data_IF_387777759307
#
_entry.id   IF_387777759307
#
_cell.length_a   1.000
_cell.length_b   1.000
_cell.length_c   1.000
_cell.angle_alpha   90.00
_cell.angle_beta   90.00
_cell.angle_gamma   90.00
#
_symmetry.space_group_name_H-M   'P 1'
#
loop_
_entity.id
_entity.type
_entity.pdbx_description
1 polymer ?
#
# COMPACT_ATOMS: atom_id res chain seq x y z
N UNK A 1 12.95 -1.08 -19.76
CA UNK A 1 12.61 -1.35 -18.83
C UNK A 1 10.92 -0.90 -18.41
N UNK A 2 10.87 0.28 -18.72
CA UNK A 2 9.34 0.97 -18.52
C UNK A 2 8.28 -0.18 -19.29
N UNK A 3 8.30 -0.05 -20.60
CA UNK A 3 7.36 -1.21 -21.28
C UNK A 3 7.14 -2.61 -20.55
N UNK A 4 8.09 -3.24 -19.82
CA UNK A 4 7.93 -4.43 -19.10
C UNK A 4 7.13 -4.08 -17.69
N UNK A 5 7.37 -2.92 -17.12
CA UNK A 5 6.56 -2.28 -15.52
C UNK A 5 5.29 -1.76 -16.65
N UNK A 6 4.69 -1.21 -17.20
CA UNK A 6 3.23 -1.29 -17.94
C UNK A 6 2.64 -2.84 -17.97
N UNK A 7 3.23 -3.99 -18.45
CA UNK A 7 2.66 -5.30 -18.12
C UNK A 7 2.04 -5.75 -16.85
N UNK A 8 3.31 -5.46 -15.88
CA UNK A 8 3.24 -5.59 -14.50
C UNK A 8 2.10 -4.93 -14.23
N UNK A 9 1.75 -3.90 -14.45
CA UNK A 9 0.68 -2.56 -13.74
C UNK A 9 -0.15 -3.32 -14.52
N UNK A 10 -0.47 -3.84 -15.77
CA UNK A 10 -2.06 -4.18 -16.07
C UNK A 10 -1.93 -5.73 -15.36
N UNK A 11 -1.53 -6.27 -14.46
CA UNK A 11 -1.54 -7.47 -14.24
C UNK A 11 -2.11 -7.23 -12.69
N UNK A 12 -1.57 -6.10 -11.82
CA UNK A 12 -2.02 -5.23 -10.70
C UNK A 12 -3.45 -5.19 -11.02
N UNK A 13 -3.81 -4.18 -11.88
CA UNK A 13 -5.38 -3.26 -12.06
C UNK A 13 -5.88 -5.00 -12.17
N UNK A 14 -5.24 -5.82 -12.83
CA UNK A 14 -6.30 -6.98 -13.40
C UNK A 14 -6.52 -7.90 -12.04
N UNK A 15 -5.95 -7.83 -10.79
CA UNK A 15 -5.81 -8.28 -9.92
C UNK A 15 -6.41 -7.70 -8.61
N UNK A 16 -6.62 -6.80 -8.79
CA UNK A 16 -7.18 -5.62 -7.57
C UNK A 16 -8.97 -6.11 -8.13
N UNK A 17 -9.39 -5.84 -9.37
CA UNK A 17 -10.62 -6.39 -9.33
C UNK A 17 -11.51 -7.16 -9.41
N UNK A 18 -10.36 -8.30 -9.33
CA UNK A 18 -10.98 -9.25 -8.80
C UNK A 18 -10.86 -9.75 -7.29
N UNK A 19 -10.63 -8.85 -6.17
CA UNK A 19 -10.56 -8.52 -4.73
C UNK A 19 -12.11 -8.45 -4.29
N UNK A 20 -13.04 -8.98 -3.82
CA UNK A 20 -14.22 -8.41 -3.33
C UNK A 20 -14.27 -7.86 -2.21
N UNK A 21 -13.22 -7.98 -1.46
CA UNK A 21 -13.26 -7.36 0.01
C UNK A 21 -11.52 -6.80 0.32
N UNK A 22 -10.99 -5.50 -0.03
CA UNK A 22 -9.87 -5.18 0.51
C UNK A 22 -9.40 -4.17 1.48
N UNK A 23 -9.71 -5.13 2.71
CA UNK A 23 -9.66 -3.94 3.95
C UNK A 23 -8.33 -3.48 3.92
N UNK A 24 -8.51 -1.58 4.46
CA UNK A 24 -7.52 -1.46 4.88
C UNK A 24 -6.77 -1.60 5.33
N UNK A 25 -4.91 -1.93 4.99
CA UNK A 25 -3.96 -2.65 5.85
C UNK A 25 -2.97 -1.71 5.54
N UNK A 26 -2.09 -1.98 6.37
CA UNK A 26 -0.45 -0.96 5.95
C UNK A 26 0.54 -1.42 4.90
N UNK A 27 -0.29 -3.03 4.08
CA UNK A 27 0.21 -3.16 2.75
C UNK A 27 -0.19 -2.11 1.55
N UNK A 28 -0.84 -1.10 1.43
CA UNK A 28 -1.87 -0.36 0.73
C UNK A 28 -0.11 0.64 0.63
N UNK A 29 0.13 0.88 1.41
CA UNK A 29 1.72 1.66 0.87
C UNK A 29 3.02 0.61 0.10
N UNK A 30 2.81 -0.54 -0.08
CA UNK A 30 3.25 -1.56 -0.92
C UNK A 30 3.01 -0.73 -2.63
N UNK A 31 1.65 -0.38 -2.90
CA UNK A 31 1.34 -0.02 -3.93
C UNK A 31 2.52 1.93 -4.34
N UNK A 32 2.51 2.73 -3.48
CA UNK A 32 3.15 3.72 -3.30
C UNK A 32 4.00 4.04 -3.93
N UNK A 33 4.97 2.55 -4.14
CA UNK A 33 6.99 2.63 -4.06
C UNK A 33 7.16 2.34 -5.41
N UNK A 34 6.25 1.01 -6.09
CA UNK A 34 6.13 0.90 -7.39
C UNK A 34 5.60 1.53 -8.63
N UNK A 35 4.70 2.46 -8.15
CA UNK A 35 3.85 3.30 -9.04
C UNK A 35 4.74 4.62 -8.82
N UNK A 36 5.63 5.00 -7.79
CA UNK A 36 6.09 6.19 -8.07
C UNK A 36 7.31 5.99 -8.61
N UNK A 37 7.83 4.80 -8.77
CA UNK A 37 9.38 4.39 -10.07
C UNK A 37 8.74 4.52 -10.89
N UNK A 38 7.57 3.74 -11.11
CA UNK A 38 7.02 3.82 -12.51
C UNK A 38 6.68 5.39 -13.26
N UNK A 39 6.43 5.95 -12.13
CA UNK A 39 6.04 7.56 -12.88
C UNK A 39 7.39 7.97 -12.80
N UNK A 40 8.32 8.34 -12.34
CA UNK A 40 9.76 8.59 -11.73
C UNK A 40 10.00 8.59 -13.82
N UNK A 41 10.03 6.51 -14.23
CA UNK A 41 10.96 6.33 -15.36
C UNK A 41 10.40 6.89 -16.75
N UNK A 42 8.78 7.21 -16.50
CA UNK A 42 8.22 7.80 -17.29
C UNK A 42 8.52 9.43 -17.54
N UNK A 43 8.72 10.31 -16.81
CA UNK A 43 9.43 11.24 -16.47
C UNK A 43 10.53 11.34 -17.18
N UNK A 44 11.85 10.27 -17.23
CA UNK A 44 12.82 10.55 -17.37
C UNK A 44 13.04 10.24 -19.03
N UNK A 45 11.94 8.93 -19.39
CA UNK A 45 11.52 8.90 -20.53
C UNK A 45 11.12 10.03 -21.37
N UNK A 46 10.33 10.79 -20.47
CA UNK A 46 10.05 12.37 -21.73
C UNK A 46 11.51 13.07 -21.45
N UNK A 47 11.55 13.30 -20.96
CA UNK A 47 13.24 14.08 -21.17
C UNK A 47 13.91 13.82 -22.02
N UNK A 48 14.69 11.90 -21.76
CA UNK A 48 15.93 11.74 -22.38
C UNK A 48 14.87 11.60 -24.44
N UNK A 49 13.38 11.12 -24.43
CA UNK A 49 12.92 11.19 -25.61
C UNK A 49 12.55 12.91 -26.20
N UNK A 50 12.42 14.15 -25.45
CA UNK A 50 11.95 15.23 -25.57
C UNK A 50 10.77 15.34 -25.91
N UNK A 51 9.22 13.96 -25.65
CA UNK A 51 8.28 13.82 -26.10
C UNK A 51 7.97 14.56 -24.98
N UNK A 52 6.42 15.44 -25.68
CA UNK A 52 5.44 15.74 -24.95
C UNK A 52 4.17 15.12 -24.09
N UNK A 53 4.19 13.33 -25.01
CA UNK A 53 3.55 12.72 -24.20
C UNK A 53 3.70 12.01 -23.29
N UNK A 54 5.11 11.64 -23.31
CA UNK A 54 5.95 10.67 -22.04
C UNK A 54 5.72 11.68 -20.84
N UNK A 55 5.96 13.39 -21.62
CA UNK A 55 6.06 14.49 -20.07
C UNK A 55 4.35 14.49 -19.78
N UNK A 56 3.70 14.51 -19.65
CA UNK A 56 2.31 15.07 -19.47
C UNK A 56 1.68 13.52 -19.24
N UNK A 57 1.84 12.23 -19.72
CA UNK A 57 1.50 11.11 -18.82
C UNK A 57 2.30 10.69 -17.82
N UNK A 58 3.66 11.11 -17.64
CA UNK A 58 4.66 11.07 -16.13
C UNK A 58 3.86 11.84 -15.23
N UNK A 59 3.67 12.90 -15.79
CA UNK A 59 3.32 14.05 -14.61
C UNK A 59 1.29 13.87 -14.58
N UNK A 60 0.42 12.94 -14.83
CA UNK A 60 -0.79 12.71 -14.72
C UNK A 60 0.03 11.37 -13.85
N UNK A 61 0.82 10.43 -13.98
CA UNK A 61 1.25 9.18 -12.94
C UNK A 61 1.90 9.78 -11.47
N UNK A 62 2.26 11.02 -11.51
CA UNK A 62 2.80 11.97 -10.36
C UNK A 62 2.05 11.89 -9.62
N UNK A 63 0.98 12.72 -10.07
CA UNK A 63 -0.59 12.82 -9.25
C UNK A 63 -1.21 12.35 -8.63
N UNK A 64 -1.90 11.36 -9.19
CA UNK A 64 -1.75 9.79 -9.01
C UNK A 64 -1.27 9.13 -7.68
N UNK A 65 0.02 9.30 -7.54
CA UNK A 65 1.12 8.70 -6.49
C UNK A 65 0.87 9.42 -5.21
N UNK A 66 1.38 11.11 -5.69
CA UNK A 66 0.52 11.93 -4.27
C UNK A 66 -0.96 11.93 -3.94
N UNK A 67 -2.23 11.45 -4.68
CA UNK A 67 -3.29 11.72 -4.17
C UNK A 67 -3.30 9.93 -3.53
N UNK A 68 -3.00 9.23 -4.11
CA UNK A 68 -3.02 7.51 -3.59
C UNK A 68 -1.94 7.69 -2.10
N UNK A 69 -0.93 9.09 -2.12
CA UNK A 69 -0.26 9.01 -0.98
C UNK A 69 -0.96 9.24 -0.31
N UNK A 70 -1.53 10.29 -0.12
CA UNK A 70 -2.39 11.65 0.88
C UNK A 70 -3.42 10.91 1.67
N UNK A 71 -4.27 9.86 0.92
CA UNK A 71 -5.62 8.92 1.18
C UNK A 71 -4.98 7.54 1.98
N UNK A 72 -3.80 7.34 1.85
CA UNK A 72 -3.50 6.21 2.16
C UNK A 72 -2.53 6.37 3.84
N UNK A 73 -1.74 7.57 3.79
CA UNK A 73 -1.22 8.50 4.98
C UNK A 73 -2.76 8.64 5.88
N UNK A 74 -3.29 9.40 5.56
CA UNK A 74 -4.95 9.93 6.45
C UNK A 74 -5.55 8.44 6.87
N UNK A 75 -5.77 7.75 6.19
CA UNK A 75 -6.03 6.39 6.59
C UNK A 75 -5.25 5.45 7.59
N UNK A 76 -3.96 5.53 6.85
CA UNK A 76 -2.90 5.30 8.54
C UNK A 76 -3.32 5.83 9.68
N UNK A 77 -2.97 7.35 9.72
CA UNK A 77 -2.97 8.05 10.86
C UNK A 77 -4.29 7.83 11.96
N UNK A 78 -5.74 7.81 10.65
CA UNK A 78 -6.56 7.35 11.69
C UNK A 78 -7.02 5.89 12.73
N UNK A 79 -6.08 5.48 12.20
CA UNK A 79 -6.02 3.61 12.47
C UNK A 79 -4.76 3.50 13.37
N UNK A 80 -3.82 4.01 13.06
CA UNK A 80 -3.26 4.66 14.29
C UNK A 80 -3.73 5.23 15.56
N UNK A 81 -4.29 6.29 15.11
CA UNK A 81 -4.79 7.00 16.42
C UNK A 81 -5.90 6.24 17.70
N UNK A 82 -6.72 5.23 16.75
CA UNK A 82 -7.65 4.58 16.90
C UNK A 82 -7.23 3.26 17.73
N UNK A 83 -6.01 3.32 17.87
CA UNK A 83 -5.09 1.96 18.68
C UNK A 83 -5.81 1.03 17.99
N UNK A 84 -6.17 0.39 16.39
CA UNK A 84 -6.66 -0.77 15.97
C UNK A 84 -5.34 -1.59 15.24
N UNK A 85 -4.00 -0.27 14.98
CA UNK A 85 -3.20 -0.59 13.91
C UNK A 85 -2.18 -1.72 14.80
N UNK A 86 -2.09 -1.80 16.20
CA UNK A 86 -1.52 -2.47 16.89
C UNK A 86 -2.24 -3.94 17.19
N UNK A 87 -3.76 -3.21 17.54
CA UNK A 87 -4.32 -4.45 18.36
C UNK A 87 -4.16 -5.65 17.26
N UNK A 88 -2.62 -6.55 17.88
CA UNK A 88 -2.79 -8.12 17.24
C UNK A 88 -4.06 -8.68 18.06
N UNK A 89 -4.73 -9.16 17.49
CA UNK A 89 -5.82 -10.17 18.49
C UNK A 89 -4.97 -11.14 18.97
N UNK A 90 -3.95 -12.08 18.03
CA UNK A 90 -3.05 -12.92 18.59
C UNK A 90 -2.04 -12.59 19.77
N UNK A 91 -1.77 -11.15 19.96
CA UNK A 91 -1.44 -11.22 21.41
C UNK A 91 -2.50 -10.56 22.85
N UNK A 92 -3.72 -10.89 22.43
CA UNK A 92 -5.03 -10.94 23.43
C UNK A 92 -4.96 -12.11 23.62
N UNK A 93 -4.98 -12.95 23.22
CA UNK A 93 -4.92 -14.96 22.83
C UNK A 93 -4.37 -15.35 24.32
N UNK A 94 -2.85 -14.78 23.59
CA UNK A 94 -1.66 -14.80 24.29
C UNK A 94 -1.91 -14.64 26.09
N UNK A 95 -2.44 -13.25 26.33
CA UNK A 95 -2.78 -12.70 27.54
C UNK A 95 -3.64 -13.43 28.98
N UNK A 96 -4.75 -14.03 27.75
CA UNK A 96 -5.52 -15.28 28.02
C UNK A 96 -4.99 -16.11 28.71
N UNK A 97 -4.17 -16.95 27.58
CA UNK A 97 -3.45 -18.26 27.79
C UNK A 97 -3.04 -18.06 29.47
N UNK A 98 -2.17 -17.19 29.54
CA UNK A 98 -1.49 -16.87 30.52
C UNK A 98 -1.71 -16.79 32.27
N UNK A 99 -3.25 -15.90 31.76
CA UNK A 99 -4.33 -15.60 33.06
C UNK A 99 -4.55 -17.28 33.55
N UNK A 100 -5.04 -17.86 32.74
CA UNK A 100 -5.53 -19.45 32.78
C UNK A 100 -4.48 -20.15 33.47
N UNK A 101 -3.15 -20.34 32.89
CA UNK A 101 -2.15 -21.21 33.17
C UNK A 101 -1.35 -20.84 34.84
N UNK A 102 -1.48 -19.46 35.31
CA UNK A 102 -1.89 -18.93 36.58
C UNK A 102 -2.97 -19.16 37.38
N UNK A 103 -3.74 -19.32 36.97
CA UNK A 103 -4.98 -19.55 38.41
C UNK A 103 -4.62 -21.23 37.87
N UNK A 104 -4.84 -22.29 37.10
CA UNK A 104 -4.35 -23.74 37.33
C UNK A 104 -3.19 -23.76 38.32
N UNK A 105 -2.19 -23.14 38.32
CA UNK A 105 -0.98 -23.19 39.09
C UNK A 105 -1.45 -23.19 40.86
N UNK A 106 -2.40 -22.19 41.12
CA UNK A 106 -2.88 -22.17 42.78
C UNK A 106 -3.73 -23.02 43.06
N UNK A 107 -4.19 -23.86 42.47
CA UNK A 107 -4.84 -25.01 43.41
C UNK A 107 -3.91 -26.33 43.77
#
# INVERSE_FOLDING_TARGET
>A
MWSFGLVWLFFVFASITKIQKFPFNIGWWGFTFPLGVYAASTIQAGAELNSKFFQIIGMILALFVVLLWIIISIGTLRRVISGRLFFAPCLADLRVLEEDKKAGKTV
#
